data_IF_436730264890
#
_entry.id   IF_436730264890
#
_cell.length_a   1.000
_cell.length_b   1.000
_cell.length_c   1.000
_cell.angle_alpha   90.00
_cell.angle_beta   90.00
_cell.angle_gamma   90.00
#
_symmetry.space_group_name_H-M   'P 1'
#
loop_
_entity.id
_entity.type
_entity.pdbx_description
1 polymer ?
#
# COMPACT_ATOMS: atom_id res chain seq x y z
N UNK A 1 0.19 9.93 10.90
CA UNK A 1 -1.00 9.21 10.37
C UNK A 1 -0.93 7.89 9.97
N UNK A 2 -2.12 6.85 9.99
CA UNK A 2 -2.20 5.81 9.86
C UNK A 2 -2.53 5.40 8.22
N UNK A 3 -2.28 4.66 7.58
CA UNK A 3 -2.64 3.90 6.60
C UNK A 3 -2.78 2.42 6.63
N UNK A 4 -3.90 1.72 6.14
CA UNK A 4 -3.94 -0.06 6.18
C UNK A 4 -4.15 -0.19 4.90
N UNK A 5 -3.70 -1.24 4.26
CA UNK A 5 -3.13 -1.52 3.10
C UNK A 5 -3.61 -2.95 2.81
N UNK A 6 -4.31 -3.90 1.79
CA UNK A 6 -4.71 -4.94 1.43
C UNK A 6 -4.23 -5.37 -0.07
N UNK A 7 -3.90 -6.84 -0.42
CA UNK A 7 -3.94 -7.43 -1.48
C UNK A 7 -4.71 -8.29 -1.57
N UNK A 8 -5.53 -8.41 -2.77
CA UNK A 8 -7.16 -9.72 -2.31
C UNK A 8 -6.64 -10.49 -3.90
N UNK A 9 -7.55 -11.49 -4.01
CA UNK A 9 -7.84 -12.17 -5.17
C UNK A 9 -8.85 -13.25 -4.85
N UNK A 10 -9.83 -12.82 -5.84
CA UNK A 10 -11.17 -14.32 -5.81
C UNK A 10 -10.28 -15.23 -6.39
N UNK A 11 -10.81 -16.50 -5.81
CA UNK A 11 -10.46 -18.07 -6.03
C UNK A 11 -10.41 -18.37 -7.71
N UNK A 12 -11.24 -18.02 -8.43
CA UNK A 12 -11.30 -17.89 -9.69
C UNK A 12 -10.64 -16.42 -10.74
N UNK A 13 -10.57 -15.52 -9.97
CA UNK A 13 -10.77 -14.74 -10.61
C UNK A 13 -8.60 -14.72 -11.34
N UNK A 14 -8.81 -13.76 -12.34
CA UNK A 14 -7.33 -13.80 -13.09
C UNK A 14 -6.97 -12.23 -12.57
N UNK A 15 -7.59 -11.44 -11.85
CA UNK A 15 -7.35 -10.37 -11.25
C UNK A 15 -7.14 -10.48 -10.15
N UNK A 16 -6.47 -9.33 -9.27
CA UNK A 16 -5.82 -9.12 -7.73
C UNK A 16 -6.36 -8.13 -7.73
N UNK A 17 -7.08 -7.74 -6.62
CA UNK A 17 -7.28 -5.87 -5.86
C UNK A 17 -6.17 -5.42 -5.03
N UNK A 18 -5.87 -4.92 -5.36
CA UNK A 18 -4.70 -3.37 -4.41
C UNK A 18 -5.79 -2.71 -3.25
N UNK A 19 -6.20 -2.68 -2.16
CA UNK A 19 -6.80 -1.89 -1.70
C UNK A 19 -6.07 -0.79 -0.05
N UNK A 20 -6.49 0.07 -0.17
CA UNK A 20 -6.09 1.16 0.60
C UNK A 20 -6.70 2.28 1.78
N UNK A 21 -6.83 2.43 2.81
CA UNK A 21 -7.54 3.50 3.57
C UNK A 21 -6.29 4.09 4.49
N UNK A 22 -6.84 5.79 4.90
CA UNK A 22 -6.22 6.47 5.69
C UNK A 22 -7.25 6.94 6.86
N UNK A 23 -6.50 7.38 7.53
CA UNK A 23 -7.18 7.45 8.90
C UNK A 23 -6.32 8.32 9.75
N UNK A 24 -6.55 9.52 10.40
CA UNK A 24 -5.87 10.25 11.51
C UNK A 24 -5.65 9.76 12.76
N UNK A 25 -4.49 9.64 13.67
CA UNK A 25 -4.26 9.03 14.49
C UNK A 25 -5.10 9.62 15.43
N UNK A 26 -5.06 10.95 15.61
CA UNK A 26 -5.53 11.92 17.27
C UNK A 26 -6.81 11.63 16.82
N UNK A 27 -8.01 12.00 15.76
CA UNK A 27 -9.62 12.37 15.62
C UNK A 27 -10.01 10.69 15.40
N UNK A 28 -9.06 9.28 14.74
CA UNK A 28 -9.49 8.00 14.04
C UNK A 28 -10.64 8.39 13.75
N UNK A 29 -10.71 9.73 12.37
CA UNK A 29 -11.54 9.68 11.52
C UNK A 29 -10.65 9.34 10.29
N UNK A 30 -11.36 8.84 9.38
CA UNK A 30 -11.13 8.42 7.80
C UNK A 30 -11.10 9.84 6.88
N UNK A 31 -9.49 9.53 6.49
CA UNK A 31 -8.91 11.03 6.05
C UNK A 31 -9.44 10.34 4.06
N UNK A 32 -8.93 9.32 3.44
CA UNK A 32 -8.67 8.39 2.11
C UNK A 32 -8.54 7.16 2.02
N UNK A 33 -9.81 7.05 1.16
CA UNK A 33 -9.34 5.10 0.41
C UNK A 33 -9.42 5.69 -0.60
N UNK A 34 -8.89 3.95 -1.58
CA UNK A 34 -9.21 3.52 -2.87
C UNK A 34 -8.80 2.25 -2.93
N UNK A 35 -9.01 1.39 -4.20
CA UNK A 35 -8.40 0.39 -4.74
C UNK A 35 -8.34 0.27 -5.82
N UNK A 36 -7.58 -0.40 -6.30
CA UNK A 36 -7.39 -0.59 -7.77
C UNK A 36 -7.28 -1.99 -8.52
N UNK A 37 -7.84 -2.02 -9.44
CA UNK A 37 -8.18 -3.58 -10.03
C UNK A 37 -6.96 -3.98 -11.04
N UNK A 38 -6.21 -5.27 -10.83
CA UNK A 38 -4.82 -5.41 -11.37
C UNK A 38 -5.48 -6.70 -12.05
N UNK A 39 -4.97 -6.80 -13.44
CA UNK A 39 -5.70 -8.09 -14.12
C UNK A 39 -4.41 -8.64 -14.58
N UNK A 40 -4.20 -9.99 -13.97
CA UNK A 40 -3.01 -11.39 -14.79
C UNK A 40 -1.65 -10.77 -13.27
N UNK A 41 -2.26 -10.54 -12.44
CA UNK A 41 -1.56 -10.20 -11.14
C UNK A 41 -1.73 -11.36 -9.69
N UNK A 42 -0.90 -11.37 -9.02
CA UNK A 42 -0.89 -12.17 -8.05
C UNK A 42 -1.30 -11.49 -6.46
N UNK A 43 -2.12 -11.86 -5.45
CA UNK A 43 -2.23 -11.18 -4.01
C UNK A 43 -0.88 -10.50 -3.87
N UNK A 44 0.49 -10.91 -3.84
CA UNK A 44 1.50 -10.78 -3.91
C UNK A 44 1.96 -9.20 -4.07
N UNK A 45 1.75 -9.21 -5.65
CA UNK A 45 1.80 -8.07 -6.15
C UNK A 45 1.07 -6.93 -5.79
N UNK A 46 -0.80 -7.41 -5.89
CA UNK A 46 -1.34 -6.48 -4.89
C UNK A 46 -0.94 -5.30 -4.21
N UNK A 47 -0.24 -6.67 -2.46
CA UNK A 47 -0.24 -6.05 -1.64
C UNK A 47 1.42 -4.92 -1.75
N UNK A 48 2.16 -4.95 -2.95
CA UNK A 48 3.39 -4.39 -3.36
C UNK A 48 2.19 -2.94 -3.76
N UNK A 49 1.49 -3.02 -4.81
CA UNK A 49 0.95 -2.11 -5.01
C UNK A 49 -0.09 -1.02 -4.41
N UNK A 50 -0.93 -2.34 -3.43
CA UNK A 50 -1.03 -1.15 -2.24
C UNK A 50 -0.60 -0.60 -1.28
N UNK A 51 0.32 -0.93 -0.93
CA UNK A 51 1.01 -0.09 -0.33
C UNK A 51 2.26 1.30 -1.48
N UNK A 52 2.50 1.04 -2.43
CA UNK A 52 2.52 2.49 -2.95
C UNK A 52 1.25 3.40 -3.00
N UNK A 53 0.39 2.81 -3.38
CA UNK A 53 -0.41 3.75 -3.46
C UNK A 53 -1.24 4.31 -2.45
N UNK A 54 -1.32 3.62 -1.68
CA UNK A 54 -1.64 4.10 -0.25
C UNK A 54 -0.80 5.19 0.23
N UNK A 55 0.92 4.87 0.77
CA UNK A 55 1.81 6.18 0.35
C UNK A 55 0.94 7.26 -0.15
N UNK A 56 1.55 7.09 -1.28
CA UNK A 56 1.15 8.12 -2.45
C UNK A 56 -0.43 9.51 -2.17
N UNK A 57 -0.86 8.09 -1.73
CA UNK A 57 -2.89 8.44 -1.16
C UNK A 57 -2.24 9.42 -0.18
N UNK A 58 -1.71 9.04 1.00
CA UNK A 58 -0.70 10.23 2.29
C UNK A 58 -0.25 10.82 1.80
N UNK A 59 0.85 11.06 0.97
CA UNK A 59 2.06 12.04 0.66
C UNK A 59 1.33 13.39 0.02
N UNK A 60 -0.01 12.87 -0.71
CA UNK A 60 -0.55 13.77 -1.11
C UNK A 60 -1.68 14.95 -0.74
N UNK A 61 -2.37 14.28 0.64
CA UNK A 61 -3.14 14.65 1.42
C UNK A 61 -2.55 15.43 2.46
N UNK A 62 -3.54 17.31 2.26
CA UNK A 62 -2.70 17.87 2.82
C UNK A 62 -3.05 17.61 4.79
N UNK A 63 -4.05 16.95 5.27
CA UNK A 63 -4.12 16.28 6.45
C UNK A 63 -3.01 15.35 7.08
N UNK A 64 -2.28 14.89 5.46
CA UNK A 64 -1.29 13.85 6.10
C UNK A 64 0.19 14.52 6.37
N UNK A 65 0.06 16.08 5.47
CA UNK A 65 1.09 17.08 5.72
C UNK A 65 1.56 17.64 7.04
N UNK A 66 0.52 17.48 7.71
CA UNK A 66 0.50 17.72 9.30
C UNK A 66 1.02 16.85 9.80
N UNK A 67 0.72 15.70 9.40
CA UNK A 67 1.55 13.94 10.69
C UNK A 67 2.74 14.42 10.26
N UNK A 68 3.61 13.87 11.65
CA UNK A 68 5.19 13.70 11.53
C UNK A 68 5.71 12.51 10.60
N UNK A 69 4.83 11.75 11.00
CA UNK A 69 4.97 10.28 10.27
C UNK A 69 3.88 9.76 9.47
N UNK A 70 4.32 8.73 8.75
CA UNK A 70 3.06 8.16 8.16
C UNK A 70 3.73 6.73 8.58
N UNK A 71 2.25 5.70 9.48
CA UNK A 71 2.74 4.20 9.24
C UNK A 71 1.66 3.28 8.46
N UNK A 72 2.78 2.50 7.64
CA UNK A 72 1.74 2.06 7.16
C UNK A 72 1.15 0.49 7.24
N UNK A 73 0.67 -0.17 7.67
CA UNK A 73 0.26 -1.98 8.12
C UNK A 73 -0.70 -2.65 6.72
N UNK A 74 0.48 -3.69 6.80
CA UNK A 74 0.07 -4.59 5.90
C UNK A 74 -0.04 -5.84 6.68
N UNK A 75 -0.18 -7.43 6.12
CA UNK A 75 -0.21 -8.39 7.20
C UNK A 75 0.77 -9.19 6.56
N UNK A 76 0.98 -9.23 4.82
CA UNK A 76 1.95 -9.88 4.51
C UNK A 76 3.49 -9.56 4.34
N UNK A 77 3.84 -10.87 5.34
CA UNK A 77 5.66 -10.38 6.13
C UNK A 77 6.51 -10.64 4.76
N UNK A 78 6.23 -10.82 3.64
CA UNK A 78 7.47 -10.83 2.49
C UNK A 78 7.34 -9.40 2.32
N UNK A 79 5.89 -9.02 1.78
CA UNK A 79 6.34 -7.70 1.07
C UNK A 79 6.68 -6.38 2.43
N UNK A 80 6.49 -7.07 3.36
CA UNK A 80 7.25 -6.04 4.39
C UNK A 80 8.62 -5.87 4.67
N UNK A 81 8.79 -7.42 4.50
CA UNK A 81 10.24 -7.33 3.80
C UNK A 81 11.01 -6.88 2.79
N UNK A 82 10.65 -7.21 1.72
CA UNK A 82 10.65 -6.22 0.42
C UNK A 82 10.46 -4.83 0.64
N UNK A 83 9.75 -3.79 1.22
CA UNK A 83 9.56 -2.73 1.42
C UNK A 83 10.43 -2.27 2.15
N UNK A 84 11.14 -2.61 2.88
CA UNK A 84 12.45 -2.31 3.77
C UNK A 84 13.92 -3.14 3.64
N UNK A 85 13.68 -3.95 2.45
CA UNK A 85 15.36 -4.58 2.16
C UNK A 85 15.32 -4.27 0.55
N UNK A 86 16.01 -5.26 0.48
CA UNK A 86 16.47 -5.16 -1.25
C UNK A 86 15.25 -6.02 -2.27
N UNK A 87 14.60 -4.96 -2.92
CA UNK A 87 13.43 -5.84 -3.62
C UNK A 87 13.77 -6.55 -4.37
N UNK A 88 12.95 -7.84 -4.94
CA UNK A 88 13.51 -8.72 -5.59
C UNK A 88 11.96 -9.56 -6.63
N UNK A 89 12.44 -9.87 -7.10
CA UNK A 89 11.00 -10.62 -8.17
C UNK A 89 10.62 -9.82 -9.24
N UNK A 90 9.76 -10.12 -9.63
CA UNK A 90 8.72 -9.09 -10.63
C UNK A 90 8.37 -7.97 -10.69
N UNK A 91 7.69 -7.96 -8.69
CA UNK A 91 6.89 -6.87 -7.98
C UNK A 91 8.01 -5.68 -7.74
N UNK A 92 9.51 -6.23 -8.16
CA UNK A 92 10.51 -4.91 -7.36
C UNK A 92 10.35 -3.91 -7.83
N UNK A 93 10.29 -3.36 -9.15
CA UNK A 93 10.10 -2.03 -9.50
C UNK A 93 9.12 -1.04 -8.74
N UNK A 94 7.84 -1.99 -8.18
CA UNK A 94 6.92 -1.32 -7.07
C UNK A 94 7.43 -1.14 -6.04
N UNK A 95 8.11 -1.97 -5.02
CA UNK A 95 8.66 -1.96 -4.03
C UNK A 95 9.88 -0.92 -4.03
N UNK A 96 10.70 -0.71 -5.01
CA UNK A 96 11.75 0.30 -5.30
C UNK A 96 10.74 2.24 -5.50
N UNK A 97 9.84 2.06 -6.16
CA UNK A 97 9.20 3.13 -6.22
C UNK A 97 8.73 3.58 -4.34
N UNK A 98 8.19 2.81 -4.13
CA UNK A 98 7.79 2.80 -2.58
C UNK A 98 9.09 3.58 -1.76
N UNK A 99 10.06 2.84 -1.64
CA UNK A 99 11.41 2.93 -1.19
C UNK A 99 11.19 4.53 -1.66
N UNK A 100 11.70 4.91 -2.64
CA UNK A 100 11.95 6.33 -3.32
C UNK A 100 11.14 7.04 -2.44
N UNK A 101 9.62 6.67 -2.44
CA UNK A 101 8.74 7.89 -2.08
C UNK A 101 8.82 7.72 -0.73
N UNK A 102 9.08 6.93 0.42
CA UNK A 102 9.43 6.72 1.66
C UNK A 102 10.18 7.31 2.25
#
# INVERSE_FOLDING_TARGET
MVVYTDGSKGKDSSAAGAGWVGYCRTSKAKIFSGHVRLPNHEVFDAEAQAALLGLQAALKDPKAQHSTNIYIYLDNLEAAQQLQGQPKGSSQPIFMNFQEAA
#
